data_IF_739003908863
#
_entry.id   IF_739003908863
#
_cell.length_a   1.000
_cell.length_b   1.000
_cell.length_c   1.000
_cell.angle_alpha   90.00
_cell.angle_beta   90.00
_cell.angle_gamma   90.00
#
_symmetry.space_group_name_H-M   'P 1'
#
loop_
_entity.id
_entity.type
_entity.pdbx_description
1 polymer ?
#
# COMPACT_ATOMS: atom_id res chain seq x y z
N UNK A 1 -3.04 39.17 -10.99
CA UNK A 1 -1.75 38.16 -10.00
C UNK A 1 -2.51 36.81 -9.80
N UNK A 2 -2.16 35.39 -11.03
CA UNK A 2 -2.37 34.26 -10.83
C UNK A 2 -1.82 33.22 -10.21
N UNK A 3 -1.97 32.75 -8.75
CA UNK A 3 -1.27 32.13 -8.43
C UNK A 3 -1.11 30.46 -9.11
N UNK A 4 -0.30 30.07 -9.57
CA UNK A 4 0.27 29.11 -10.09
C UNK A 4 0.41 28.10 -9.26
N UNK A 5 -0.38 27.42 -8.70
CA UNK A 5 -0.39 26.16 -8.16
C UNK A 5 0.31 25.26 -8.86
N UNK A 6 1.61 25.15 -9.06
CA UNK A 6 2.33 23.99 -9.56
C UNK A 6 2.31 22.41 -8.61
N UNK A 7 1.24 21.77 -8.81
CA UNK A 7 1.12 20.31 -7.93
C UNK A 7 2.46 19.51 -8.84
N UNK A 8 3.67 19.84 -7.85
CA UNK A 8 5.03 18.22 -8.42
C UNK A 8 4.39 17.80 -7.74
N UNK A 9 3.84 16.11 -8.69
CA UNK A 9 3.86 14.63 -8.42
C UNK A 9 5.55 13.90 -8.30
N UNK A 10 6.10 13.93 -7.35
CA UNK A 10 6.67 12.97 -6.69
C UNK A 10 6.38 11.34 -7.00
N UNK A 11 7.17 10.88 -7.97
CA UNK A 11 7.22 9.00 -7.85
C UNK A 11 7.61 8.50 -6.87
N UNK A 12 7.23 7.69 -6.17
CA UNK A 12 8.76 7.03 -4.86
C UNK A 12 8.68 6.13 -5.52
N UNK A 13 10.04 5.56 -6.26
CA UNK A 13 10.51 4.17 -6.43
C UNK A 13 11.30 3.92 -5.72
N UNK A 14 12.77 2.64 -6.06
CA UNK A 14 13.76 2.37 -5.46
C UNK A 14 15.14 3.25 -4.89
N UNK A 15 15.42 4.04 -6.49
CA UNK A 15 16.03 4.99 -6.71
C UNK A 15 15.82 6.16 -6.06
N UNK A 16 14.88 6.85 -5.81
CA UNK A 16 14.20 7.77 -4.66
C UNK A 16 14.94 7.26 -3.32
N UNK A 17 14.33 6.15 -2.83
CA UNK A 17 14.52 5.97 -1.53
C UNK A 17 15.85 5.96 -1.58
N UNK A 18 17.02 5.13 -2.24
CA UNK A 18 18.27 5.07 -1.59
C UNK A 18 19.07 6.55 -2.16
N UNK A 19 18.64 7.62 -2.90
CA UNK A 19 18.89 8.42 -2.54
C UNK A 19 18.77 9.78 -2.06
N UNK A 20 17.35 9.63 -1.01
CA UNK A 20 17.51 9.89 0.40
C UNK A 20 18.10 9.52 1.60
N UNK A 21 18.06 7.90 2.07
CA UNK A 21 18.85 7.55 2.04
C UNK A 21 20.43 8.54 2.25
N UNK A 22 20.83 8.53 1.39
CA UNK A 22 21.85 9.12 1.02
C UNK A 22 22.25 10.46 1.76
N UNK A 23 21.16 10.89 1.39
CA UNK A 23 20.78 12.37 2.13
C UNK A 23 20.77 13.28 0.66
N UNK A 24 20.63 12.96 -0.64
CA UNK A 24 20.64 13.65 -1.72
C UNK A 24 18.87 14.24 -1.83
N UNK A 25 18.88 15.79 -2.72
CA UNK A 25 17.94 16.29 -2.40
C UNK A 25 16.70 15.22 -3.39
N UNK A 26 15.69 15.41 -3.64
CA UNK A 26 14.55 14.70 -5.20
C UNK A 26 14.98 15.34 -5.82
N UNK A 27 15.06 14.88 -6.86
CA UNK A 27 14.92 15.94 -8.74
C UNK A 27 13.95 15.49 -9.30
N UNK A 28 13.51 16.70 -9.36
CA UNK A 28 12.32 16.49 -10.11
C UNK A 28 12.62 16.11 -11.64
N UNK A 29 13.03 14.97 -12.37
CA UNK A 29 13.28 14.79 -13.48
C UNK A 29 12.25 14.47 -14.61
N UNK A 30 12.04 15.51 -16.05
CA UNK A 30 10.97 14.97 -16.92
C UNK A 30 11.27 12.84 -17.11
N UNK A 31 10.33 12.84 -17.23
CA UNK A 31 10.44 10.91 -17.42
C UNK A 31 11.69 10.97 -18.61
N UNK A 32 12.18 10.37 -18.89
CA UNK A 32 13.40 9.40 -19.49
C UNK A 32 12.43 8.63 -19.79
N UNK A 33 12.31 8.46 -21.51
CA UNK A 33 11.35 7.56 -22.34
C UNK A 33 12.50 6.33 -22.38
N UNK A 34 13.41 6.06 -21.62
CA UNK A 34 13.50 4.60 -21.94
C UNK A 34 13.88 3.56 -20.60
N UNK A 35 12.64 3.43 -19.91
CA UNK A 35 12.23 2.46 -19.42
C UNK A 35 12.20 1.26 -20.36
N UNK A 36 13.32 0.29 -20.34
CA UNK A 36 13.28 -1.02 -21.27
C UNK A 36 12.99 -2.15 -19.91
N UNK A 37 12.02 -2.07 -18.81
CA UNK A 37 11.70 -2.66 -17.94
C UNK A 37 12.54 -4.08 -17.86
N UNK A 38 13.36 -3.90 -17.17
CA UNK A 38 13.62 -5.34 -16.14
C UNK A 38 12.68 -5.98 -15.96
N UNK A 39 12.01 -7.40 -16.16
CA UNK A 39 10.51 -7.73 -15.86
C UNK A 39 10.67 -8.46 -13.85
N UNK A 40 11.71 -8.10 -13.48
CA UNK A 40 12.21 -8.62 -12.16
C UNK A 40 11.97 -7.70 -11.03
N UNK A 41 11.64 -6.67 -11.39
CA UNK A 41 11.20 -5.37 -10.44
C UNK A 41 9.79 -5.75 -10.34
N UNK A 42 9.70 -6.89 -9.42
CA UNK A 42 7.97 -6.34 -8.49
C UNK A 42 7.73 -5.53 -8.63
N UNK A 43 6.85 -4.65 -9.29
CA UNK A 43 6.60 -3.69 -8.95
C UNK A 43 5.45 -3.46 -7.58
N UNK A 44 6.04 -2.79 -6.53
CA UNK A 44 5.22 -2.46 -5.26
C UNK A 44 3.86 -1.90 -6.06
N UNK A 45 3.14 -2.92 -6.05
CA UNK A 45 2.16 -3.00 -6.43
C UNK A 45 1.21 -1.62 -5.95
N UNK A 46 0.59 -0.66 -6.40
CA UNK A 46 0.36 0.51 -5.65
C UNK A 46 -0.68 -0.51 -4.81
N UNK A 47 -0.75 -0.02 -3.80
CA UNK A 47 -1.27 -0.89 -2.13
C UNK A 47 -2.48 -1.39 -2.95
N UNK A 48 -2.61 -2.53 -3.07
CA UNK A 48 -3.65 -3.66 -3.69
C UNK A 48 -5.05 -2.88 -3.69
N UNK A 49 -5.57 -2.43 -4.64
CA UNK A 49 -6.88 -1.99 -4.35
C UNK A 49 -7.72 -2.22 -3.62
N UNK A 50 -8.02 -3.27 -3.14
CA UNK A 50 -8.85 -4.12 -2.19
C UNK A 50 -8.37 -3.28 -0.55
N UNK A 51 -6.35 -3.17 -0.21
CA UNK A 51 -5.85 -2.41 0.56
C UNK A 51 -6.97 -1.34 0.92
N UNK A 52 -6.68 -0.13 -0.16
CA UNK A 52 -6.92 1.40 0.17
C UNK A 52 -8.67 1.24 0.53
N UNK A 53 -9.23 0.70 -0.57
CA UNK A 53 -11.05 0.25 -0.18
C UNK A 53 -11.02 0.22 1.59
N UNK A 54 -10.50 -0.97 2.00
CA UNK A 54 -10.44 -1.56 3.66
C UNK A 54 -10.06 -0.42 4.25
N UNK A 55 -9.25 0.48 4.00
CA UNK A 55 -8.65 1.60 5.17
C UNK A 55 -9.85 2.79 4.90
N UNK A 56 -10.35 2.81 3.80
CA UNK A 56 -11.55 3.76 4.18
C UNK A 56 -12.56 3.23 4.45
N UNK A 57 -13.14 2.12 4.15
CA UNK A 57 -13.96 1.57 4.89
C UNK A 57 -13.94 1.31 6.83
N UNK A 58 -13.07 1.03 6.93
CA UNK A 58 -12.48 1.23 8.79
C UNK A 58 -12.49 2.60 9.13
N UNK A 59 -11.52 3.61 8.17
CA UNK A 59 -11.99 5.25 8.97
C UNK A 59 -13.38 5.54 8.64
N UNK A 60 -14.45 4.78 8.22
CA UNK A 60 -15.68 5.08 8.04
C UNK A 60 -16.40 4.35 9.35
N UNK A 61 -15.57 3.60 10.39
CA UNK A 61 -16.13 2.43 11.35
C UNK A 61 -16.94 1.02 10.82
N UNK A 62 -16.70 1.47 9.27
CA UNK A 62 -17.47 -0.02 8.91
C UNK A 62 -16.23 -1.51 9.10
N UNK A 63 -16.19 -1.71 10.05
CA UNK A 63 -14.88 -2.46 10.06
C UNK A 63 -15.09 -4.11 9.56
N UNK A 64 -16.41 -4.62 9.74
CA UNK A 64 -16.80 -5.61 8.68
C UNK A 64 -17.04 -5.66 7.39
N UNK A 65 -17.09 -4.21 6.49
CA UNK A 65 -17.26 -4.54 5.17
C UNK A 65 -15.89 -4.36 4.98
N UNK A 66 -15.06 -3.68 5.65
CA UNK A 66 -13.29 -3.71 5.43
C UNK A 66 -12.47 -4.73 5.37
N UNK A 67 -12.91 -5.70 6.62
CA UNK A 67 -13.01 -6.95 6.95
C UNK A 67 -12.97 -7.81 5.24
N UNK A 68 -14.34 -7.61 4.88
CA UNK A 68 -14.86 -8.60 3.70
C UNK A 68 -14.25 -8.06 2.39
N UNK A 69 -13.57 -6.81 2.37
CA UNK A 69 -13.10 -6.60 0.83
C UNK A 69 -11.42 -7.30 0.71
N UNK A 70 -11.13 -7.67 2.10
CA UNK A 70 -9.69 -7.81 2.65
C UNK A 70 -9.93 -9.30 1.81
N UNK A 71 -10.82 -10.07 2.78
CA UNK A 71 -10.60 -11.66 2.54
C UNK A 71 -10.57 -11.91 1.20
N UNK A 72 -11.93 -10.94 0.77
CA UNK A 72 -11.98 -11.27 -0.91
C UNK A 72 -10.78 -11.35 -1.86
N UNK A 73 -9.82 -10.44 -1.66
CA UNK A 73 -8.78 -9.96 -1.88
C UNK A 73 -7.76 -11.07 -2.13
N UNK A 74 -7.60 -11.70 -0.63
CA UNK A 74 -6.94 -12.86 -0.41
C UNK A 74 -7.44 -14.07 -0.82
N UNK A 75 -8.92 -14.67 -0.88
CA UNK A 75 -9.25 -15.38 -1.75
C UNK A 75 -8.89 -15.11 -3.44
N UNK A 76 -8.53 -14.11 -3.97
CA UNK A 76 -8.11 -14.20 -5.25
C UNK A 76 -6.90 -13.82 -5.83
N UNK A 77 -6.04 -14.19 -4.32
CA UNK A 77 -4.66 -14.81 -4.73
C UNK A 77 -3.75 -12.91 -4.28
N UNK A 78 -4.47 -12.17 -3.84
CA UNK A 78 -3.78 -10.72 -3.29
C UNK A 78 -4.02 -11.27 -1.99
N UNK A 79 -2.49 -12.49 -1.47
CA UNK A 79 -2.18 -12.21 -0.51
C UNK A 79 -1.14 -11.97 0.56
N UNK A 80 -1.35 -10.90 0.25
CA UNK A 80 -0.15 -9.80 0.22
C UNK A 80 0.11 -9.77 1.79
N UNK A 81 1.82 -9.10 2.35
CA UNK A 81 2.11 -9.08 3.64
C UNK A 81 1.10 -8.08 4.49
N UNK A 82 0.93 -7.06 3.49
CA UNK A 82 0.33 -5.71 3.77
C UNK A 82 -1.17 -6.34 4.06
N UNK A 83 -1.69 -6.92 3.63
CA UNK A 83 -3.17 -7.81 3.14
C UNK A 83 -3.73 -8.62 4.86
N UNK A 84 -2.45 -9.49 5.06
CA UNK A 84 -2.50 -10.30 6.07
C UNK A 84 -2.58 -9.23 7.26
N UNK A 85 -1.54 -7.74 7.54
CA UNK A 85 -1.51 -7.42 8.67
C UNK A 85 -2.63 -6.51 9.03
N UNK A 86 -3.12 -5.97 7.70
CA UNK A 86 -4.81 -4.87 7.75
C UNK A 86 -5.69 -6.05 8.24
N UNK A 87 -5.91 -7.43 7.85
CA UNK A 87 -6.76 -8.28 8.04
C UNK A 87 -6.73 -8.75 9.73
N UNK A 88 -5.69 -8.73 10.08
CA UNK A 88 -5.42 -8.92 11.95
C UNK A 88 -5.33 -7.68 12.30
N UNK A 89 -5.30 -6.91 12.41
CA UNK A 89 -5.84 -5.21 12.79
C UNK A 89 -7.06 -4.67 12.64
N UNK A 90 -7.63 -5.33 11.63
CA UNK A 90 -9.01 -4.89 11.76
C UNK A 90 -10.10 -5.83 12.19
N UNK A 91 -9.36 -7.49 12.66
CA UNK A 91 -9.77 -8.03 13.54
C UNK A 91 -9.75 -7.59 15.08
N UNK A 92 -8.09 -7.44 15.33
CA UNK A 92 -8.04 -6.78 16.61
C UNK A 92 -8.79 -5.19 17.03
N UNK A 93 -9.62 -4.55 16.31
CA UNK A 93 -10.51 -3.68 15.98
C UNK A 93 -11.63 -3.76 16.81
N UNK A 94 -12.31 -4.98 15.83
CA UNK A 94 -13.04 -5.80 15.98
C UNK A 94 -12.96 -6.52 17.30
N UNK A 95 -12.19 -6.77 18.18
CA UNK A 95 -11.87 -7.18 19.42
C UNK A 95 -12.11 -8.77 19.48
N UNK A 96 -11.74 -9.43 18.22
CA UNK A 96 -11.85 -10.67 17.96
C UNK A 96 -10.12 -10.86 17.88
N UNK A 97 -9.79 -11.32 19.25
CA UNK A 97 -7.90 -11.18 19.52
C UNK A 97 -7.58 -12.44 18.78
N UNK A 98 -8.20 -14.21 18.77
CA UNK A 98 -7.89 -15.33 18.69
C UNK A 98 -8.07 -14.99 17.17
N UNK A 99 -8.85 -14.74 16.07
CA UNK A 99 -8.44 -14.44 15.00
C UNK A 99 -7.40 -13.52 14.52
N UNK A 100 -7.31 -12.27 15.12
CA UNK A 100 -6.55 -11.27 14.66
C UNK A 100 -4.67 -11.87 14.91
N UNK A 101 -4.57 -13.04 15.52
CA UNK A 101 -3.27 -13.68 16.15
C UNK A 101 -3.12 -14.90 15.01
N UNK A 102 -4.52 -15.17 14.33
CA UNK A 102 -4.29 -16.27 12.95
C UNK A 102 -3.84 -15.08 11.64
N UNK A 103 -4.15 -14.23 11.66
CA UNK A 103 -3.59 -13.48 10.53
C UNK A 103 -1.96 -12.58 10.97
N UNK A 104 -1.73 -12.02 12.14
CA UNK A 104 -0.33 -12.07 12.19
C UNK A 104 0.57 -13.20 12.17
N UNK A 105 0.30 -14.22 12.48
CA UNK A 105 1.10 -15.57 11.88
C UNK A 105 1.42 -15.98 10.43
N UNK A 106 0.05 -15.43 9.84
CA UNK A 106 0.88 -15.61 8.47
C UNK A 106 1.68 -14.26 7.73
N UNK A 107 2.22 -13.51 8.37
CA UNK A 107 3.24 -12.57 8.06
C UNK A 107 4.34 -13.05 8.60
N UNK A 108 5.14 -14.28 8.79
CA UNK A 108 5.87 -14.73 9.03
C UNK A 108 6.77 -15.53 7.78
#
# INVERSE_FOLDING_TARGET
MAENNEKTVIIVDDELIERLLRGDAPRVEAPRGDAAGDPSKKARTVASSALATAIKLATEGKLDDAVKELENAVSKGEATVENHLALGHLKFEQQKWDESAEWYRKVT
#
